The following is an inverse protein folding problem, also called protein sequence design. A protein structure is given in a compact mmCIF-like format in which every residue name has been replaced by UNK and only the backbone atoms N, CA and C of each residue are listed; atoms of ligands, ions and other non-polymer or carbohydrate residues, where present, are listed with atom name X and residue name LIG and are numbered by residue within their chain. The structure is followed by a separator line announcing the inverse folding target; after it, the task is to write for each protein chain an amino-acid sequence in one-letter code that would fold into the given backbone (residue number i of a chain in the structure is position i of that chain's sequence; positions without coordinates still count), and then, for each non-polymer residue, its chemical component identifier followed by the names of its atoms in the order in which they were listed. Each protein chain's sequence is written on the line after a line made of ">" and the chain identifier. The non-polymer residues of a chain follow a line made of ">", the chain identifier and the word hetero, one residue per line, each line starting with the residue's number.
data_IF_604963317201
#
_entry.id   IF_604963317201
#
_cell.length_a   1.000
_cell.length_b   1.000
_cell.length_c   1.000
_cell.angle_alpha   90.00
_cell.angle_beta   90.00
_cell.angle_gamma   90.00
#
_symmetry.space_group_name_H-M   'P 1'
#
loop_
_entity.id
_entity.type
_entity.pdbx_description
1 polymer ?
#
# COMPACT_ATOMS: atom_id res chain seq x y z
N UNK A 1 -2.63 9.92 11.49
CA UNK A 1 -3.61 8.94 10.44
C UNK A 1 -3.37 7.59 10.15
N UNK A 2 -2.10 8.12 9.25
CA UNK A 2 -1.82 6.65 8.37
C UNK A 2 -1.26 5.69 9.40
N UNK A 3 -0.40 6.02 10.81
CA UNK A 3 -0.12 5.05 11.77
C UNK A 3 -0.97 4.58 12.04
N UNK A 4 -2.23 5.43 12.57
CA UNK A 4 -3.71 4.75 13.49
C UNK A 4 -4.79 4.16 12.57
N UNK A 5 -4.50 4.31 11.30
CA UNK A 5 -5.22 3.43 9.86
C UNK A 5 -4.65 2.24 9.89
N UNK A 6 -3.30 2.19 9.93
CA UNK A 6 -2.19 0.05 10.46
C UNK A 6 -2.56 -0.23 11.19
N UNK A 7 -2.52 0.75 12.41
CA UNK A 7 -2.60 -0.01 13.40
C UNK A 7 -4.17 -0.73 14.00
N UNK A 8 -5.47 0.19 13.42
CA UNK A 8 -6.63 -0.48 13.81
C UNK A 8 -7.13 -1.47 12.89
N UNK A 9 -6.31 -1.42 11.94
CA UNK A 9 -6.42 -2.66 10.54
C UNK A 9 -5.66 -3.66 10.66
N UNK A 10 -4.78 -3.48 11.74
CA UNK A 10 -3.94 -4.82 12.20
C UNK A 10 -4.99 -5.39 13.32
N UNK A 11 -5.28 -4.67 14.06
CA UNK A 11 -5.75 -4.91 15.42
C UNK A 11 -7.17 -5.86 14.24
N UNK A 12 -7.94 -5.16 14.13
CA UNK A 12 -9.50 -5.82 13.40
C UNK A 12 -9.14 -6.97 12.29
N UNK A 13 -7.86 -7.25 12.22
CA UNK A 13 -7.52 -8.30 10.94
C UNK A 13 -6.56 -9.37 11.25
N UNK A 14 -6.38 -8.99 12.68
CA UNK A 14 -5.28 -10.27 13.41
C UNK A 14 -4.23 -10.17 12.68
N UNK A 15 -3.86 -9.39 12.18
CA UNK A 15 -2.48 -9.15 11.40
C UNK A 15 -1.48 -8.45 12.09
N UNK A 16 -0.14 -8.45 12.02
CA UNK A 16 1.01 -8.16 12.76
C UNK A 16 1.41 -6.73 11.42
N UNK A 17 2.00 -5.63 11.93
CA UNK A 17 2.31 -4.99 11.26
C UNK A 17 3.29 -3.80 11.45
N UNK A 18 4.07 -3.64 10.97
CA UNK A 18 5.33 -2.98 10.92
C UNK A 18 5.33 -1.80 9.98
N UNK A 19 5.49 -0.38 10.62
CA UNK A 19 5.59 0.87 9.58
C UNK A 19 7.00 1.28 9.76
N UNK A 20 7.57 1.57 8.65
CA UNK A 20 8.69 2.34 8.81
C UNK A 20 8.62 3.47 7.75
N UNK A 21 8.89 4.65 7.91
CA UNK A 21 8.95 5.97 7.33
C UNK A 21 10.43 6.93 7.76
N UNK A 22 10.81 7.58 6.18
CA UNK A 22 11.56 8.52 6.08
C UNK A 22 11.00 9.94 6.55
N UNK A 23 11.88 10.31 7.77
CA UNK A 23 11.43 10.72 8.16
C UNK A 23 11.77 12.69 7.78
N UNK A 24 12.56 12.35 6.43
CA UNK A 24 12.33 13.52 5.63
C UNK A 24 11.29 13.82 4.80
N UNK A 25 10.73 13.20 4.99
CA UNK A 25 9.11 13.43 4.16
C UNK A 25 8.65 14.58 4.94
N UNK A 26 8.19 15.60 4.35
CA UNK A 26 7.30 16.93 5.13
C UNK A 26 6.09 16.41 4.38
N UNK A 27 5.43 16.09 5.22
CA UNK A 27 3.95 15.76 4.95
C UNK A 27 2.50 17.18 5.19
N UNK A 28 3.54 18.36 5.37
CA UNK A 28 2.85 19.23 5.14
C UNK A 28 2.92 19.95 4.04
N UNK A 29 3.77 19.48 2.96
CA UNK A 29 4.06 19.96 1.71
C UNK A 29 3.86 19.14 0.69
N UNK A 30 2.62 18.01 1.14
CA UNK A 30 2.03 17.03 0.34
C UNK A 30 0.25 17.54 0.19
N UNK A 31 -0.47 17.82 -0.91
CA UNK A 31 -1.83 18.03 -0.90
C UNK A 31 -2.41 17.13 0.13
N UNK A 32 -3.83 17.73 0.37
CA UNK A 32 -4.49 17.02 0.77
C UNK A 32 -5.18 15.92 -0.56
N UNK A 33 -5.11 15.96 -1.59
CA UNK A 33 -5.48 15.19 -2.53
C UNK A 33 -4.66 13.62 -2.63
N UNK A 34 -3.70 14.45 -2.66
CA UNK A 34 -2.53 12.95 -2.44
C UNK A 34 -2.34 12.11 -1.16
N UNK A 35 -2.47 12.88 0.02
CA UNK A 35 -2.65 12.24 0.91
C UNK A 35 -3.66 11.44 1.63
N UNK A 36 -5.30 11.75 0.91
CA UNK A 36 -6.67 11.28 0.96
C UNK A 36 -6.11 10.05 -0.68
N UNK A 37 -5.53 10.26 -1.37
CA UNK A 37 -5.53 8.89 -2.08
C UNK A 37 -4.91 7.63 -1.89
N UNK A 38 -3.61 8.23 -0.90
CA UNK A 38 -2.36 7.57 -0.29
C UNK A 38 -3.27 6.41 0.95
N UNK A 39 -3.79 6.97 1.88
CA UNK A 39 -4.48 6.83 2.58
C UNK A 39 -5.49 5.64 2.23
N UNK A 40 -6.26 5.99 1.01
CA UNK A 40 -7.36 4.87 0.59
C UNK A 40 -6.79 3.30 -0.05
N UNK A 41 -4.98 3.92 -0.90
CA UNK A 41 -4.83 2.77 -1.53
C UNK A 41 -4.06 1.71 -0.14
N UNK A 42 -3.90 2.32 0.51
CA UNK A 42 -3.09 1.60 1.76
C UNK A 42 -4.07 0.71 2.59
N UNK A 43 -5.46 1.39 2.64
CA UNK A 43 -6.59 0.86 3.33
C UNK A 43 -7.36 -0.33 2.93
N UNK A 44 -6.92 -0.37 1.35
CA UNK A 44 -7.47 -1.47 -0.18
C UNK A 44 -6.56 -2.23 0.27
N UNK A 45 -5.29 -2.23 0.24
CA UNK A 45 -4.26 -3.24 0.04
C UNK A 45 -3.93 -3.89 1.86
N UNK A 46 -4.65 -3.31 2.81
CA UNK A 46 -4.72 -3.88 3.99
C UNK A 46 -5.74 -5.15 3.55
N UNK A 47 -6.90 -4.52 3.15
CA UNK A 47 -8.21 -5.08 3.27
C UNK A 47 -7.92 -6.48 2.06
N UNK A 48 -7.47 -6.36 0.98
CA UNK A 48 -6.57 -7.21 0.21
C UNK A 48 -6.02 -8.39 0.71
N UNK A 49 -5.18 -8.26 1.65
CA UNK A 49 -4.03 -8.61 2.61
C UNK A 49 -5.23 -9.69 3.23
N UNK A 50 -5.70 -9.57 4.17
CA UNK A 50 -6.78 -9.95 5.08
C UNK A 50 -8.00 -10.85 4.22
N UNK A 51 -8.27 -10.51 3.35
CA UNK A 51 -9.22 -11.46 2.55
C UNK A 51 -8.67 -12.21 1.41
N UNK A 52 -7.48 -11.98 0.98
CA UNK A 52 -7.41 -13.01 -0.24
C UNK A 52 -5.72 -13.74 -0.01
N UNK A 53 -4.58 -13.26 1.11
CA UNK A 53 -3.59 -13.70 0.89
C UNK A 53 -3.08 -14.22 2.25
N UNK A 54 -4.15 -14.49 3.36
CA UNK A 54 -4.06 -14.74 4.59
C UNK A 54 -2.99 -14.71 5.41
N UNK A 55 -2.38 -13.26 5.07
CA UNK A 55 -1.27 -12.83 5.80
C UNK A 55 -1.24 -13.33 7.44
N UNK A 56 0.30 -13.25 7.77
CA UNK A 56 0.39 -13.23 9.49
C UNK A 56 0.85 -11.46 9.43
N UNK A 57 1.87 -11.31 9.07
CA UNK A 57 2.51 -10.06 8.99
C UNK A 57 2.53 -9.20 7.79
N UNK A 58 2.78 -7.77 7.89
CA UNK A 58 2.71 -6.92 6.66
C UNK A 58 3.82 -5.79 7.13
N UNK A 59 4.13 -5.42 5.96
CA UNK A 59 5.14 -4.32 6.36
C UNK A 59 5.35 -3.07 5.68
N UNK A 60 4.98 -1.87 6.06
CA UNK A 60 4.95 -0.82 5.37
C UNK A 60 5.62 0.20 5.43
N UNK A 61 6.47 0.63 4.24
CA UNK A 61 7.77 1.43 4.24
C UNK A 61 7.24 2.76 3.48
N UNK A 62 8.11 3.97 4.00
CA UNK A 62 7.60 5.07 3.20
C UNK A 62 8.67 5.21 3.18
N UNK A 63 9.50 6.29 1.92
CA UNK A 63 11.03 6.55 1.80
C UNK A 63 10.67 7.60 0.63
N UNK A 64 11.59 8.55 0.98
CA UNK A 64 11.46 9.63 -0.55
C UNK A 64 13.18 9.35 -0.84
N UNK A 65 12.56 9.81 -2.69
CA UNK A 65 13.90 9.48 -3.49
C UNK A 65 13.73 10.63 -4.71
N UNK A 66 14.52 11.82 -4.69
CA UNK A 66 14.32 12.84 -5.67
C UNK A 66 13.04 13.49 -5.92
N UNK A 67 12.47 13.65 -5.16
CA UNK A 67 10.99 14.52 -4.77
C UNK A 67 9.48 13.33 -5.33
N UNK A 68 10.04 11.97 -5.29
CA UNK A 68 9.08 10.99 -4.87
C UNK A 68 9.26 10.31 -3.79
N UNK A 69 7.82 10.40 -3.06
CA UNK A 69 7.64 9.27 -2.10
C UNK A 69 7.32 7.64 -2.79
N UNK A 70 8.28 7.01 -2.02
CA UNK A 70 7.86 5.78 -2.49
C UNK A 70 7.10 4.45 -1.22
N UNK A 71 5.93 4.25 -1.25
CA UNK A 71 5.61 3.63 -0.63
C UNK A 71 5.64 2.28 -0.88
N UNK A 72 5.95 1.17 0.15
CA UNK A 72 6.01 -0.20 -0.28
C UNK A 72 5.27 -0.94 0.82
N UNK A 73 4.06 -2.05 0.39
CA UNK A 73 3.65 -2.35 1.03
C UNK A 73 4.04 -4.38 0.80
N UNK A 74 4.45 -4.93 1.69
CA UNK A 74 4.92 -6.48 1.50
C UNK A 74 3.59 -7.06 3.00
N UNK A 75 3.28 -8.49 2.22
CA UNK A 75 3.37 -9.51 3.15
C UNK A 75 3.90 -10.49 2.91
N UNK A 76 3.59 -11.36 3.81
CA UNK A 76 4.32 -12.64 3.88
C UNK A 76 2.93 -14.31 3.42
N UNK A 77 1.92 -13.52 2.90
CA UNK A 77 0.68 -14.57 2.69
C UNK A 77 0.86 -14.90 1.79
N UNK A 78 -0.31 -16.04 1.15
CA UNK A 78 0.14 -17.03 -0.18
C UNK A 78 0.15 -16.60 -1.14
N UNK A 79 0.35 -15.29 -1.45
CA UNK A 79 0.04 -14.95 -2.72
C UNK A 79 -0.90 -14.69 -3.60
N UNK A 80 -1.35 -14.57 -4.95
CA UNK A 80 -1.93 -14.74 -5.64
C UNK A 80 -1.47 -14.93 -7.04
N UNK A 81 -2.37 -15.15 -8.37
CA UNK A 81 -1.84 -14.53 -9.44
C UNK A 81 -2.39 -13.06 -10.08
N UNK A 82 -1.78 -12.35 -10.14
CA UNK A 82 -2.26 -10.94 -10.60
C UNK A 82 -2.71 -10.77 -11.75
N UNK A 83 -2.78 -11.71 -12.57
CA UNK A 83 -3.23 -11.72 -14.04
C UNK A 83 -4.94 -12.01 -13.89
N UNK A 84 -5.01 -12.77 -13.17
CA UNK A 84 -6.65 -13.33 -12.84
C UNK A 84 -7.20 -12.93 -11.63
N UNK A 85 -6.61 -12.14 -10.75
CA UNK A 85 -6.86 -11.41 -10.09
C UNK A 85 -7.09 -9.60 -10.09
N UNK A 86 -7.28 -9.26 -11.49
CA UNK A 86 -6.81 -7.86 -11.71
C UNK A 86 -8.28 -7.08 -12.08
N UNK A 87 -9.36 -7.99 -11.63
CA UNK A 87 -10.78 -7.14 -11.60
C UNK A 87 -11.13 -7.45 -10.25
N UNK A 88 -10.64 -8.42 -8.97
CA UNK A 88 -11.56 -9.00 -8.40
C UNK A 88 -10.91 -8.55 -7.04
N UNK A 89 -9.87 -7.69 -6.72
CA UNK A 89 -9.05 -7.34 -5.58
C UNK A 89 -9.23 -6.04 -5.42
N UNK A 90 -9.78 -5.55 -6.62
CA UNK A 90 -9.74 -3.58 -6.02
C UNK A 90 -8.42 -2.90 -7.04
N UNK A 91 -7.68 -4.00 -7.19
CA UNK A 91 -6.54 -3.50 -8.35
C UNK A 91 -6.74 -2.41 -9.35
N UNK A 92 -8.26 -2.65 -9.82
CA UNK A 92 -8.69 -1.20 -10.81
C UNK A 92 -8.90 0.02 -9.94
N UNK A 93 -9.49 -0.09 -8.61
CA UNK A 93 -9.68 1.30 -7.93
C UNK A 93 -8.13 1.38 -7.55
N UNK A 94 -7.22 0.83 -7.40
CA UNK A 94 -5.73 1.56 -7.05
C UNK A 94 -5.01 2.06 -7.87
N UNK A 95 -5.24 1.60 -8.98
CA UNK A 95 -5.05 1.84 -10.71
C UNK A 95 -5.19 3.26 -11.05
N UNK A 96 -6.71 3.56 -11.05
CA UNK A 96 -7.51 4.98 -10.93
C UNK A 96 -6.80 5.94 -9.74
N UNK A 97 -7.04 5.66 -8.75
CA UNK A 97 -6.15 6.60 -7.87
C UNK A 97 -4.77 7.08 -7.91
N UNK A 98 -4.15 5.86 -8.39
CA UNK A 98 -2.63 6.34 -8.32
C UNK A 98 -2.28 7.70 -9.49
N UNK A 99 -2.73 6.89 -10.92
CA UNK A 99 -2.94 8.05 -11.50
C UNK A 99 -3.91 9.08 -11.28
N UNK A 100 -4.78 9.79 -10.73
CA UNK A 100 -5.23 10.86 -9.98
C UNK A 100 -4.40 11.65 -9.51
N UNK A 101 -3.06 11.10 -8.91
CA UNK A 101 -2.12 11.47 -8.51
C UNK A 101 -0.92 11.80 -9.38
N UNK A 102 -1.13 11.41 -10.18
CA UNK A 102 0.55 11.33 -11.19
C UNK A 102 1.29 10.55 -10.85
N UNK A 103 0.94 9.12 -10.15
CA UNK A 103 1.98 8.13 -9.35
C UNK A 103 2.19 6.85 -10.40
N UNK A 104 2.61 5.95 -9.93
CA UNK A 104 2.56 4.44 -10.66
C UNK A 104 2.49 3.57 -9.24
N UNK A 105 1.95 2.02 -9.98
CA UNK A 105 1.85 1.20 -8.96
C UNK A 105 2.51 0.04 -9.55
N UNK A 106 2.95 -0.95 -8.84
CA UNK A 106 3.49 -1.82 -9.32
C UNK A 106 2.99 -2.92 -8.52
N UNK A 107 2.65 -3.93 -8.72
CA UNK A 107 2.05 -5.33 -7.66
C UNK A 107 3.14 -6.72 -7.84
N UNK A 108 3.83 -7.49 -7.13
CA UNK A 108 4.06 -8.30 -7.60
C UNK A 108 4.17 -9.41 -6.68
N UNK A 109 3.27 -10.38 -7.23
CA UNK A 109 2.93 -11.79 -6.30
C UNK A 109 2.85 -12.72 -6.97
N UNK A 110 3.46 -14.46 -6.07
CA UNK A 110 3.85 -15.86 -6.74
C UNK A 110 3.22 -16.39 -5.58
N UNK A 111 2.57 -17.38 -6.10
CA UNK A 111 1.37 -18.38 -4.80
C UNK A 111 2.69 -18.44 -4.06
N UNK A 112 2.19 -18.73 -2.44
CA UNK A 112 3.09 -19.19 -1.59
C UNK A 112 4.26 -18.26 -1.38
N UNK A 113 4.57 -16.81 -1.91
CA UNK A 113 5.55 -16.42 -1.57
C UNK A 113 5.33 -14.40 -1.14
N UNK A 114 3.85 -14.46 -0.84
CA UNK A 114 3.23 -13.22 -0.61
C UNK A 114 3.11 -12.13 -1.71
N UNK A 115 3.12 -11.02 -1.06
CA UNK A 115 2.77 -9.71 -2.14
C UNK A 115 3.56 -8.87 -1.79
N UNK A 116 4.08 -8.24 -2.78
CA UNK A 116 4.55 -6.77 -2.89
C UNK A 116 3.97 -5.39 -3.60
N UNK A 117 3.12 -4.53 -2.97
CA UNK A 117 2.69 -3.54 -3.63
C UNK A 117 3.95 -2.26 -3.64
N UNK A 118 4.55 -1.64 -4.61
CA UNK A 118 5.08 -0.57 -4.65
C UNK A 118 4.64 0.64 -5.12
N UNK A 119 4.45 2.03 -4.45
CA UNK A 119 3.59 3.10 -4.99
C UNK A 119 4.71 4.22 -5.24
N UNK A 120 4.68 4.92 -6.44
CA UNK A 120 5.51 6.11 -6.42
C UNK A 120 4.66 7.34 -6.60
N UNK A 121 4.63 8.29 -6.03
CA UNK A 121 3.80 9.39 -6.28
C UNK A 121 4.64 10.62 -6.07
N UNK A 122 5.18 11.29 -6.88
CA UNK A 122 5.88 12.89 -7.41
C UNK A 122 5.36 13.97 -6.11
N UNK A 123 6.19 14.73 -5.16
CA UNK A 123 5.56 15.68 -4.06
C UNK A 123 4.95 16.58 -4.91
N UNK A 124 5.56 16.93 -6.31
CA UNK A 124 5.19 18.34 -6.59
C UNK A 124 4.16 17.77 -7.62
#
# INVERSE_FOLDING_TARGET
>A
IIRTLIETQATIYKIDSNLEHDDTIDWDEITNKKKIHIYRIIQESLHNIYKHANAQQVSISFQLKNDVICLTIVDDGAGFDVNKAKSGIGLKNMNTRISEINGTISITSEKDSGTTVTIEVPIT
#
